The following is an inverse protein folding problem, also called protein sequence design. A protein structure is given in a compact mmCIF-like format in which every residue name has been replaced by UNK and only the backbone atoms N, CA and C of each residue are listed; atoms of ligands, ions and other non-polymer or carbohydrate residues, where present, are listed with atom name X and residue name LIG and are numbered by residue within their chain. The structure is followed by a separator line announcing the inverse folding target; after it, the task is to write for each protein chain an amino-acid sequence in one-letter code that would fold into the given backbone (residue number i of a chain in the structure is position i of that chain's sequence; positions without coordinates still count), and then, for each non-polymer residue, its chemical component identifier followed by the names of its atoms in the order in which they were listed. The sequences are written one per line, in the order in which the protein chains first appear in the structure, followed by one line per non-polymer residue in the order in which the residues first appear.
data_IF_251868031974
#
_entry.id   IF_251868031974
#
_cell.length_a   1.000
_cell.length_b   1.000
_cell.length_c   1.000
_cell.angle_alpha   90.00
_cell.angle_beta   90.00
_cell.angle_gamma   90.00
#
_symmetry.space_group_name_H-M   'P 1'
#
loop_
_entity.id
_entity.type
_entity.pdbx_description
1 polymer ?
#
# COMPACT_ATOMS: atom_id res chain seq x y z
N UNK A 1 -53.23 14.09 41.04
CA UNK A 1 -52.66 15.47 41.06
C UNK A 1 -52.14 14.96 39.84
N UNK A 2 -52.07 16.49 39.03
CA UNK A 2 -51.25 16.97 37.73
C UNK A 2 -50.13 16.61 36.85
N UNK A 3 -50.77 15.97 35.63
CA UNK A 3 -50.13 16.60 34.37
C UNK A 3 -48.91 16.10 33.79
N UNK A 4 -48.27 14.86 32.69
CA UNK A 4 -48.00 15.00 31.99
C UNK A 4 -47.78 15.67 31.03
N UNK A 5 -45.96 15.98 30.66
CA UNK A 5 -45.48 16.61 29.10
C UNK A 5 -44.27 16.03 28.96
N UNK A 6 -44.00 15.17 27.87
CA UNK A 6 -43.08 14.98 26.50
C UNK A 6 -43.22 16.57 25.92
N UNK A 7 -41.96 16.97 25.62
CA UNK A 7 -41.60 18.44 24.57
C UNK A 7 -40.51 18.71 24.35
N UNK A 8 -39.83 19.25 23.52
CA UNK A 8 -39.26 18.70 22.03
C UNK A 8 -38.28 19.01 21.40
N UNK A 9 -37.85 18.61 20.28
CA UNK A 9 -36.98 19.35 19.63
C UNK A 9 -36.98 20.91 19.68
N UNK A 10 -35.89 21.43 19.29
CA UNK A 10 -35.86 23.04 18.57
C UNK A 10 -34.75 23.32 17.67
N UNK A 11 -35.13 22.77 16.59
CA UNK A 11 -34.13 24.21 15.40
C UNK A 11 -33.85 25.46 15.74
N UNK A 12 -32.50 25.64 16.41
CA UNK A 12 -32.42 27.36 16.81
C UNK A 12 -32.34 28.15 14.65
N UNK A 13 -33.10 28.29 14.22
CA UNK A 13 -33.30 29.02 13.23
C UNK A 13 -32.56 30.55 14.23
N UNK A 14 -31.23 31.14 14.08
CA UNK A 14 -30.76 32.18 13.78
C UNK A 14 -31.02 33.56 12.54
N UNK A 15 -32.28 33.82 12.65
CA UNK A 15 -32.33 35.06 11.80
C UNK A 15 -31.82 35.98 12.62
N UNK A 16 -30.24 36.52 11.19
CA UNK A 16 -30.05 37.59 11.39
C UNK A 16 -30.53 38.72 10.49
N UNK A 17 -31.55 39.36 11.73
CA UNK A 17 -31.42 41.04 11.18
C UNK A 17 -30.20 41.83 10.22
N UNK A 18 -30.08 41.88 9.26
CA UNK A 18 -29.57 42.87 8.72
C UNK A 18 -29.65 44.42 8.59
N UNK A 19 -29.23 44.97 9.69
CA UNK A 19 -28.99 46.62 9.29
C UNK A 19 -28.07 47.18 8.78
N UNK A 20 -28.34 47.57 7.62
CA UNK A 20 -27.65 48.11 6.42
C UNK A 20 -26.91 49.51 6.58
N UNK A 21 -25.54 49.23 7.44
CA UNK A 21 -24.54 50.47 7.23
C UNK A 21 -23.68 50.09 5.97
N UNK A 22 -23.71 50.41 4.82
CA UNK A 22 -22.97 50.28 3.77
C UNK A 22 -21.54 51.05 3.81
N UNK A 23 -20.51 49.75 4.32
CA UNK A 23 -19.00 49.88 3.73
C UNK A 23 -18.73 48.40 3.46
N UNK A 24 -18.35 48.42 2.27
CA UNK A 24 -17.42 47.82 1.65
C UNK A 24 -17.58 45.91 1.31
N UNK A 25 -18.48 45.74 2.03
CA UNK A 25 -18.73 44.28 2.01
C UNK A 25 -19.13 42.99 0.73
N UNK A 26 -19.67 44.00 0.00
CA UNK A 26 -20.30 43.19 -1.38
C UNK A 26 -19.33 42.96 -2.61
N UNK A 27 -18.27 43.28 -2.59
CA UNK A 27 -17.00 42.66 -3.44
C UNK A 27 -16.35 41.79 -3.28
N UNK A 28 -16.22 41.58 -2.10
CA UNK A 28 -15.28 40.33 -1.34
C UNK A 28 -16.04 38.87 -1.30
N UNK A 29 -17.16 38.84 -1.35
CA UNK A 29 -18.12 38.25 -1.10
C UNK A 29 -18.14 37.66 -2.98
N UNK A 30 -18.47 38.53 -3.79
CA UNK A 30 -18.50 38.35 -4.89
C UNK A 30 -17.17 38.11 -6.07
N UNK A 31 -16.35 38.38 -5.35
CA UNK A 31 -14.85 37.73 -5.61
C UNK A 31 -14.52 36.09 -5.26
N UNK A 32 -14.61 36.03 -4.00
CA UNK A 32 -14.61 34.53 -3.18
C UNK A 32 -15.63 33.91 -4.11
N UNK A 33 -16.87 33.91 -4.70
CA UNK A 33 -17.37 33.05 -5.09
C UNK A 33 -17.20 33.06 -6.25
N UNK A 34 -16.80 33.78 -7.17
CA UNK A 34 -16.38 33.65 -8.42
C UNK A 34 -15.09 32.77 -8.86
N UNK A 35 -13.86 33.25 -7.44
CA UNK A 35 -12.90 31.96 -7.26
C UNK A 35 -13.09 30.76 -7.08
N UNK A 36 -14.42 30.53 -6.04
CA UNK A 36 -14.89 29.10 -5.77
C UNK A 36 -15.12 28.46 -7.55
N UNK A 37 -15.62 29.24 -7.73
CA UNK A 37 -16.34 28.74 -9.04
C UNK A 37 -15.34 28.39 -10.23
N UNK A 38 -14.51 29.24 -10.42
CA UNK A 38 -12.54 29.17 -11.38
C UNK A 38 -12.01 27.83 -11.04
N UNK A 39 -12.24 27.84 -9.54
CA UNK A 39 -10.91 26.68 -9.32
C UNK A 39 -12.22 24.94 -9.03
N UNK A 40 -13.38 25.30 -8.73
CA UNK A 40 -14.07 24.05 -9.09
C UNK A 40 -13.91 23.38 -10.67
N UNK A 41 -14.08 24.60 -11.38
CA UNK A 41 -14.42 24.09 -13.20
C UNK A 41 -12.80 23.64 -13.20
N UNK A 42 -11.72 24.30 -12.77
CA UNK A 42 -10.53 23.68 -13.17
C UNK A 42 -10.33 22.33 -12.28
N UNK A 43 -10.58 22.00 -11.18
CA UNK A 43 -10.67 20.73 -10.76
C UNK A 43 -11.22 19.42 -11.47
N UNK A 44 -12.57 19.49 -11.81
CA UNK A 44 -13.19 19.40 -12.58
C UNK A 44 -12.77 18.69 -13.99
N UNK A 45 -12.27 19.72 -14.63
CA UNK A 45 -11.18 19.65 -16.00
C UNK A 45 -9.99 19.03 -16.41
N UNK A 46 -9.34 18.86 -15.18
CA UNK A 46 -8.62 18.61 -14.58
C UNK A 46 -8.77 16.56 -14.43
N UNK A 47 -9.78 16.26 -14.14
CA UNK A 47 -10.45 15.09 -13.37
C UNK A 47 -10.76 14.58 -14.84
N UNK A 48 -11.68 15.02 -15.23
CA UNK A 48 -12.10 14.65 -16.73
C UNK A 48 -10.78 14.33 -17.76
N UNK A 49 -10.08 15.12 -17.87
CA UNK A 49 -8.72 14.90 -18.79
C UNK A 49 -8.09 13.63 -18.40
N UNK A 50 -7.80 13.76 -17.13
CA UNK A 50 -6.68 12.16 -16.31
C UNK A 50 -7.70 11.39 -17.05
N UNK A 51 -9.52 10.98 -16.12
CA UNK A 51 -10.28 9.97 -16.92
C UNK A 51 -9.92 9.53 -18.19
N UNK A 52 -10.37 10.37 -18.98
CA UNK A 52 -9.95 10.41 -20.43
C UNK A 52 -8.29 9.72 -20.87
N UNK A 53 -7.80 10.04 -20.18
CA UNK A 53 -6.18 8.98 -20.65
C UNK A 53 -6.19 7.62 -19.66
N UNK A 54 -6.71 7.22 -18.73
CA UNK A 54 -7.17 6.50 -18.00
C UNK A 54 -7.59 5.36 -18.84
N UNK A 55 -8.23 5.63 -19.82
CA UNK A 55 -9.67 4.62 -20.39
C UNK A 55 -8.63 4.46 -21.62
N UNK A 56 -7.81 5.08 -22.11
CA UNK A 56 -7.36 4.90 -23.41
C UNK A 56 -6.56 4.19 -23.22
N UNK A 57 -6.29 2.79 -24.32
CA UNK A 57 -5.09 1.93 -24.19
C UNK A 57 -3.47 2.85 -24.30
N UNK A 58 -2.34 1.83 -23.57
CA UNK A 58 -1.23 2.70 -23.69
C UNK A 58 -0.89 3.56 -23.41
N UNK A 59 -2.18 4.83 -22.64
CA UNK A 59 -1.93 5.99 -22.12
C UNK A 59 -1.59 6.42 -20.75
N UNK A 60 -1.26 5.08 -20.37
CA UNK A 60 -1.24 5.02 -18.91
C UNK A 60 -0.02 5.80 -18.21
N UNK A 61 1.18 5.42 -18.99
CA UNK A 61 2.48 6.69 -18.64
C UNK A 61 1.85 8.29 -18.88
N UNK A 62 1.02 8.96 -20.04
CA UNK A 62 0.84 9.81 -19.67
C UNK A 62 -0.29 10.28 -18.91
N UNK A 63 -1.31 9.50 -18.53
CA UNK A 63 -1.82 9.79 -17.26
C UNK A 63 -1.17 9.80 -15.68
N UNK A 64 0.15 8.98 -15.37
CA UNK A 64 0.72 8.81 -14.76
C UNK A 64 1.10 10.65 -14.90
N UNK A 65 1.87 10.73 -15.59
CA UNK A 65 2.91 11.82 -15.99
C UNK A 65 1.56 13.29 -15.77
N UNK A 66 0.54 13.40 -16.32
CA UNK A 66 -0.23 14.14 -16.06
C UNK A 66 -1.31 14.34 -14.51
N UNK A 67 -1.03 13.51 -13.69
CA UNK A 67 -1.34 13.71 -12.17
C UNK A 67 -0.31 14.05 -11.80
N UNK A 68 0.81 13.64 -12.06
CA UNK A 68 2.02 14.08 -11.38
C UNK A 68 2.07 15.93 -11.61
N UNK A 69 1.89 16.42 -12.14
CA UNK A 69 2.20 17.65 -12.86
C UNK A 69 0.66 18.57 -12.12
N UNK A 70 -0.27 17.72 -11.76
CA UNK A 70 -1.81 18.97 -11.52
C UNK A 70 -2.36 18.38 -10.33
N UNK A 71 -1.27 17.66 -9.55
CA UNK A 71 -1.69 16.98 -8.17
C UNK A 71 -1.74 17.86 -6.93
N UNK A 72 -0.79 18.83 -7.51
CA UNK A 72 -0.78 20.26 -6.01
C UNK A 72 -1.56 21.28 -6.48
N UNK A 73 -2.59 21.18 -7.47
CA UNK A 73 -3.50 21.95 -7.85
C UNK A 73 -5.01 21.94 -7.36
N UNK A 74 -5.10 20.31 -7.10
CA UNK A 74 -6.56 20.05 -6.68
C UNK A 74 -6.54 19.60 -5.13
N UNK A 75 -7.90 19.98 -4.44
CA UNK A 75 -7.83 19.10 -3.17
C UNK A 75 -7.38 17.75 -2.93
N UNK A 76 -7.18 17.70 -1.75
CA UNK A 76 -6.30 16.20 -1.30
C UNK A 76 -7.40 15.14 -1.52
N UNK A 77 -8.66 15.47 -1.09
CA UNK A 77 -9.82 14.58 -1.57
C UNK A 77 -10.19 14.30 -2.66
N UNK A 78 -10.00 14.83 -4.19
CA UNK A 78 -9.42 14.52 -5.18
C UNK A 78 -8.52 14.10 -5.76
N UNK A 79 -7.25 14.65 -5.31
CA UNK A 79 -6.28 13.92 -5.27
C UNK A 79 -5.93 12.63 -4.89
N UNK A 80 -6.78 12.14 -3.79
CA UNK A 80 -6.90 10.42 -3.76
C UNK A 80 -7.65 10.05 -4.43
N UNK A 81 -9.06 10.32 -4.97
CA UNK A 81 -9.58 9.44 -5.85
C UNK A 81 -8.86 9.41 -6.93
N UNK A 82 -8.14 10.36 -7.83
CA UNK A 82 -7.34 9.75 -8.76
C UNK A 82 -6.25 9.11 -8.63
N UNK A 83 -5.64 9.03 -7.36
CA UNK A 83 -4.34 8.37 -7.03
C UNK A 83 -4.90 6.80 -6.80
N UNK A 84 -6.25 6.52 -6.34
CA UNK A 84 -6.99 5.39 -6.28
C UNK A 84 -7.74 4.69 -7.62
N UNK A 85 -7.64 5.42 -8.38
CA UNK A 85 -8.31 5.43 -10.12
C UNK A 85 -6.89 5.29 -10.58
N UNK A 86 -5.94 5.59 -10.50
CA UNK A 86 -4.35 5.24 -11.37
C UNK A 86 -4.03 4.10 -10.97
N UNK A 87 -3.98 3.64 -9.66
CA UNK A 87 -4.18 2.28 -8.76
C UNK A 87 -4.31 1.48 -9.30
N UNK A 88 -6.09 1.43 -9.65
CA UNK A 88 -7.05 0.61 -10.30
C UNK A 88 -6.83 -0.14 -11.58
N UNK A 89 -6.51 1.55 -12.49
CA UNK A 89 -5.82 1.15 -13.84
C UNK A 89 -4.85 0.47 -14.19
N UNK A 90 -3.77 0.97 -13.25
CA UNK A 90 -2.58 -0.18 -13.35
C UNK A 90 -2.32 -1.57 -13.11
N UNK A 91 -3.16 -1.92 -11.91
CA UNK A 91 -3.85 -3.26 -11.49
C UNK A 91 -4.58 -3.88 -12.99
N UNK A 92 -5.42 -3.17 -13.42
CA UNK A 92 -6.56 -3.67 -14.80
C UNK A 92 -5.57 -4.05 -15.81
N UNK A 93 -4.37 -3.25 -16.15
CA UNK A 93 -3.61 -3.28 -17.19
C UNK A 93 -2.50 -4.19 -17.03
N UNK A 94 -1.63 -4.74 -15.97
CA UNK A 94 -0.96 -4.93 -15.47
C UNK A 94 -0.22 -6.72 -16.34
N UNK A 95 -2.02 -6.89 -16.63
CA UNK A 95 -1.71 -8.52 -17.72
C UNK A 95 -1.71 -8.19 -19.02
N UNK A 96 -1.53 -7.16 -19.47
CA UNK A 96 -1.51 -6.66 -20.82
C UNK A 96 -0.08 -5.88 -20.89
N UNK A 97 0.51 -5.32 -20.20
CA UNK A 97 2.12 -4.97 -19.86
C UNK A 97 2.63 -6.27 -20.28
N UNK A 98 2.60 -6.98 -18.99
CA UNK A 98 3.48 -8.27 -19.04
C UNK A 98 3.20 -9.27 -19.89
N UNK A 99 2.67 -9.62 -21.03
CA UNK A 99 2.13 -10.42 -21.85
C UNK A 99 2.67 -9.85 -23.27
N UNK A 100 3.16 -8.21 -22.67
CA UNK A 100 3.95 -7.82 -23.94
C UNK A 100 5.86 -8.02 -24.06
N UNK A 101 6.01 -8.41 -22.64
CA UNK A 101 7.12 -8.99 -22.25
C UNK A 101 7.56 -10.46 -22.53
N UNK A 102 6.46 -11.40 -22.42
CA UNK A 102 6.77 -12.90 -22.74
C UNK A 102 6.56 -13.47 -23.84
N UNK A 103 7.05 -12.47 -24.97
CA UNK A 103 7.41 -13.27 -26.14
C UNK A 103 9.26 -13.52 -26.09
N UNK A 104 9.17 -14.74 -26.51
CA UNK A 104 10.85 -15.38 -26.23
C UNK A 104 11.70 -14.50 -26.89
N UNK A 105 11.43 -13.44 -28.02
CA UNK A 105 12.59 -12.42 -28.84
C UNK A 105 12.44 -11.51 -27.65
N UNK A 106 11.72 -11.01 -26.64
CA UNK A 106 11.53 -9.95 -25.79
C UNK A 106 12.76 -10.86 -25.02
N UNK A 107 12.27 -11.91 -24.31
CA UNK A 107 13.27 -12.39 -22.41
C UNK A 107 14.42 -12.55 -23.04
N UNK A 108 15.02 -13.38 -24.10
CA UNK A 108 16.03 -13.22 -25.05
C UNK A 108 16.61 -12.03 -24.86
N UNK A 109 16.34 -11.37 -25.18
CA UNK A 109 17.17 -10.03 -25.82
C UNK A 109 17.27 -9.58 -24.33
N UNK A 110 16.14 -9.44 -23.29
CA UNK A 110 16.65 -8.67 -21.58
C UNK A 110 17.48 -9.43 -21.22
N UNK A 111 17.58 -11.11 -21.13
CA UNK A 111 18.41 -11.80 -20.63
C UNK A 111 19.96 -11.83 -20.88
N UNK A 112 20.28 -11.60 -21.98
CA UNK A 112 21.29 -10.94 -22.66
C UNK A 112 22.52 -9.74 -22.02
N UNK A 113 21.39 -8.44 -21.44
CA UNK A 113 21.73 -7.74 -20.94
C UNK A 113 21.90 -7.35 -19.81
N UNK A 114 20.71 -8.28 -19.16
CA UNK A 114 20.18 -7.91 -17.92
C UNK A 114 21.45 -7.92 -16.70
N UNK A 115 21.14 -7.48 -15.64
CA UNK A 115 21.92 -8.04 -14.63
C UNK A 115 21.33 -8.07 -13.29
N UNK A 116 21.64 -9.01 -12.01
CA UNK A 116 20.69 -9.50 -11.07
C UNK A 116 20.41 -8.00 -10.20
N UNK A 117 19.02 -7.59 -10.16
CA UNK A 117 18.46 -6.51 -9.52
C UNK A 117 18.75 -5.24 -10.24
N UNK A 118 18.81 -5.43 -11.93
CA UNK A 118 18.44 -4.02 -12.84
C UNK A 118 16.90 -4.08 -13.06
N UNK A 119 17.18 -2.07 -12.58
CA UNK A 119 15.37 -1.57 -12.86
C UNK A 119 15.26 -1.90 -14.30
N UNK A 120 13.90 -1.77 -15.17
CA UNK A 120 13.88 -1.26 -16.31
C UNK A 120 15.17 -0.13 -16.87
N UNK A 121 15.35 1.17 -16.43
CA UNK A 121 16.21 2.11 -16.97
C UNK A 121 17.78 1.34 -17.15
N UNK A 122 18.26 0.66 -16.45
CA UNK A 122 19.43 -0.04 -16.10
C UNK A 122 19.48 -1.02 -17.97
N UNK A 123 18.56 -1.97 -17.54
CA UNK A 123 18.31 -2.82 -18.93
C UNK A 123 17.92 -2.08 -20.36
N UNK A 124 17.15 -0.68 -20.56
CA UNK A 124 16.92 0.60 -21.80
C UNK A 124 18.33 0.99 -21.86
N UNK A 125 19.15 1.43 -20.72
CA UNK A 125 20.59 1.78 -21.25
C UNK A 125 21.64 1.22 -21.75
N UNK A 126 21.69 -0.18 -21.82
CA UNK A 126 22.53 -1.20 -21.95
C UNK A 126 21.51 -1.33 -23.63
N UNK A 127 20.72 -2.09 -23.68
CA UNK A 127 19.93 -2.12 -24.91
C UNK A 127 20.40 -1.34 -26.53
N UNK A 128 20.68 -2.30 -27.11
CA UNK A 128 20.95 -1.72 -28.79
C UNK A 128 19.65 -1.32 -29.40
N UNK A 129 18.50 -2.14 -28.85
CA UNK A 129 17.31 -2.34 -29.74
C UNK A 129 16.30 -1.43 -29.69
N UNK A 130 16.05 -0.84 -30.69
CA UNK A 130 14.75 0.42 -30.17
C UNK A 130 13.34 -0.22 -30.06
N UNK A 131 13.30 -0.95 -30.66
CA UNK A 131 12.01 -1.98 -29.83
C UNK A 131 11.62 -2.14 -28.72
N UNK A 132 12.78 -2.85 -28.23
CA UNK A 132 12.82 -3.57 -26.80
C UNK A 132 13.05 -2.25 -26.02
N UNK A 133 13.84 -1.15 -26.55
CA UNK A 133 14.06 0.62 -25.65
C UNK A 133 12.56 1.32 -25.14
N UNK A 134 11.88 0.96 -26.29
CA UNK A 134 10.39 1.55 -26.21
C UNK A 134 9.45 0.76 -25.34
N UNK A 135 9.86 -0.48 -25.56
CA UNK A 135 8.37 -1.35 -24.76
C UNK A 135 8.64 -1.07 -23.59
N UNK A 136 10.70 -1.28 -22.87
CA UNK A 136 10.84 -1.19 -21.78
C UNK A 136 10.64 0.34 -21.20
N UNK A 137 10.74 1.54 -21.75
CA UNK A 137 10.52 2.69 -21.56
C UNK A 137 8.66 2.95 -21.33
N UNK A 138 7.86 2.37 -22.42
CA UNK A 138 6.69 2.13 -21.93
C UNK A 138 6.05 1.52 -20.84
N UNK A 139 6.61 0.53 -20.51
CA UNK A 139 5.99 -0.39 -19.19
C UNK A 139 6.67 0.61 -17.65
N UNK A 140 7.78 0.49 -17.77
CA UNK A 140 8.58 1.30 -17.09
C UNK A 140 7.79 2.98 -16.63
N UNK A 141 7.60 3.54 -17.99
CA UNK A 141 6.74 5.15 -17.14
C UNK A 141 5.15 5.19 -17.20
N UNK A 142 4.59 3.96 -17.71
CA UNK A 142 3.52 3.39 -16.68
C UNK A 142 3.29 3.04 -15.46
N UNK A 143 4.66 3.08 -14.80
CA UNK A 143 4.50 3.11 -12.92
C UNK A 143 4.97 1.28 -13.20
N UNK A 144 5.85 0.78 -13.83
CA UNK A 144 5.78 -0.57 -13.46
C UNK A 144 7.45 -0.62 -13.09
N UNK A 145 8.05 -1.29 -12.20
CA UNK A 145 9.76 -1.86 -12.60
C UNK A 145 9.33 -3.61 -12.51
N UNK A 146 10.77 -3.87 -13.04
CA UNK A 146 11.47 -4.67 -13.75
C UNK A 146 11.32 -5.85 -12.55
N UNK A 147 10.93 -6.99 -12.54
CA UNK A 147 11.04 -8.22 -11.44
C UNK A 147 11.59 -9.55 -12.83
N UNK A 148 12.28 -10.90 -11.62
CA UNK A 148 12.61 -11.86 -12.29
C UNK A 148 12.55 -13.09 -11.12
N UNK A 149 11.60 -14.23 -11.72
CA UNK A 149 11.47 -15.47 -11.19
C UNK A 149 11.48 -16.69 -11.86
N UNK A 150 12.17 -17.10 -11.95
CA UNK A 150 12.69 -18.65 -12.88
C UNK A 150 12.88 -18.02 -14.13
N UNK A 151 13.71 -17.34 -14.11
CA UNK A 151 14.47 -16.79 -15.48
C UNK A 151 13.47 -16.10 -16.29
N UNK A 152 12.40 -16.00 -15.98
CA UNK A 152 11.53 -14.91 -16.51
C UNK A 152 11.65 -13.40 -16.42
N UNK A 153 11.47 -12.39 -16.80
CA UNK A 153 11.08 -11.27 -16.80
C UNK A 153 9.84 -10.75 -16.74
N UNK A 154 9.32 -9.82 -15.58
CA UNK A 154 7.77 -9.39 -15.60
C UNK A 154 7.80 -8.44 -14.94
N UNK A 155 6.85 -7.59 -15.76
CA UNK A 155 6.12 -6.37 -15.19
C UNK A 155 5.60 -6.56 -13.97
N UNK A 156 5.83 -5.32 -12.38
CA UNK A 156 5.29 -5.23 -11.08
C UNK A 156 4.90 -3.96 -10.79
N UNK A 157 3.53 -3.65 -10.40
CA UNK A 157 3.79 -2.10 -9.83
C UNK A 157 4.82 -1.90 -8.93
N UNK A 158 5.11 -0.27 -9.54
CA UNK A 158 6.29 0.17 -8.78
C UNK A 158 5.95 1.17 -7.69
N UNK A 159 5.30 1.20 -6.17
CA UNK A 159 5.00 1.66 -5.22
C UNK A 159 5.94 3.02 -5.03
N UNK A 160 6.94 2.64 -5.08
CA UNK A 160 7.97 3.69 -5.03
C UNK A 160 7.54 5.22 -5.68
N UNK A 161 7.18 4.82 -6.79
CA UNK A 161 6.96 6.09 -8.01
C UNK A 161 5.15 6.65 -7.13
N UNK A 162 4.48 6.30 -6.69
CA UNK A 162 3.55 6.85 -5.76
C UNK A 162 3.46 7.85 -4.32
N UNK A 163 4.62 7.16 -3.96
CA UNK A 163 5.35 8.31 -2.72
C UNK A 163 5.08 10.32 -3.20
N UNK A 164 5.79 9.96 -4.55
CA UNK A 164 5.29 11.74 -5.18
C UNK A 164 3.95 12.41 -5.19
N UNK A 165 3.06 11.32 -5.31
CA UNK A 165 1.76 11.24 -4.38
C UNK A 165 0.95 11.67 -3.01
N UNK A 166 2.18 11.31 -2.22
CA UNK A 166 1.23 11.00 -0.76
C UNK A 166 1.80 12.14 -0.13
N UNK A 167 2.13 13.20 -0.28
CA UNK A 167 1.93 14.73 0.20
C UNK A 167 0.50 15.38 -0.14
N UNK A 168 -0.10 14.97 -1.42
CA UNK A 168 -0.90 15.25 -2.29
C UNK A 168 -2.57 14.52 -1.35
N UNK A 169 -2.32 13.51 -1.01
CA UNK A 169 -3.57 12.43 -0.24
C UNK A 169 -3.86 12.87 0.82
N UNK A 170 -5.44 12.31 1.02
CA UNK A 170 -5.34 11.52 2.76
C UNK A 170 -4.61 11.21 3.24
N UNK A 171 -3.78 11.46 4.58
CA UNK A 171 -3.28 10.59 5.53
C UNK A 171 -3.35 8.97 5.19
N UNK A 172 -5.01 8.43 5.16
CA UNK A 172 -4.75 6.88 4.96
C UNK A 172 -4.31 6.55 3.98
N UNK A 173 -4.50 7.16 2.81
CA UNK A 173 -3.70 6.91 1.56
C UNK A 173 -2.31 7.08 1.48
N UNK A 174 -2.14 8.10 2.30
CA UNK A 174 -0.31 8.21 2.35
C UNK A 174 -0.09 6.95 2.73
N UNK A 175 -0.39 7.10 4.42
CA UNK A 175 -0.01 5.40 5.09
C UNK A 175 0.25 4.12 4.29
N UNK A 176 -1.01 4.29 3.34
CA UNK A 176 -1.19 2.91 2.50
C UNK A 176 -0.09 2.81 1.33
N UNK A 177 0.16 4.10 0.73
CA UNK A 177 1.33 4.43 -0.24
C UNK A 177 2.23 3.54 0.20
N UNK A 178 2.94 4.61 1.80
CA UNK A 178 4.06 4.00 2.56
C UNK A 178 4.36 2.19 2.20
N UNK A 179 3.21 2.12 3.18
CA UNK A 179 3.38 0.37 3.14
C UNK A 179 3.52 -0.14 1.83
N UNK A 180 3.14 -0.23 0.68
CA UNK A 180 3.17 -0.75 -0.45
C UNK A 180 4.22 -0.62 -1.19
N UNK A 181 4.80 0.63 -0.54
CA UNK A 181 5.69 1.14 -1.46
C UNK A 181 7.23 0.61 -0.83
N UNK A 182 6.96 -0.34 0.75
CA UNK A 182 7.83 -0.87 1.48
C UNK A 182 7.83 -2.52 0.67
N UNK A 183 6.60 -2.95 0.36
CA UNK A 183 6.56 -4.14 0.13
C UNK A 183 7.06 -4.39 -1.53
N UNK A 184 6.31 -3.24 -2.63
CA UNK A 184 7.05 -3.38 -3.86
C UNK A 184 8.64 -3.03 -3.75
N UNK A 185 9.21 -2.37 -3.26
CA UNK A 185 10.67 -2.14 -3.09
C UNK A 185 11.35 -3.29 -2.59
N UNK A 186 11.14 -3.93 -1.78
CA UNK A 186 11.24 -5.72 -1.08
C UNK A 186 10.25 -6.29 -1.16
N UNK A 187 10.25 -7.69 -1.64
CA UNK A 187 9.13 -8.48 -1.36
C UNK A 187 9.53 -9.19 -0.33
N UNK A 188 8.81 -9.43 0.62
CA UNK A 188 8.73 -10.47 1.78
C UNK A 188 9.22 -12.01 1.41
N UNK A 189 8.59 -12.05 0.56
CA UNK A 189 8.66 -13.93 0.05
C UNK A 189 9.21 -14.00 -1.37
N UNK A 190 10.00 -14.62 -1.70
CA UNK A 190 10.03 -15.25 -3.51
C UNK A 190 10.15 -16.86 -2.87
N UNK A 191 9.84 -17.35 -4.12
CA UNK A 191 9.57 -18.89 -4.40
C UNK A 191 9.27 -19.97 -3.01
N UNK A 192 8.18 -19.39 -2.74
CA UNK A 192 7.97 -19.32 -1.02
C UNK A 192 8.70 -19.43 0.02
N UNK A 193 9.66 -18.72 -0.08
CA UNK A 193 10.84 -18.56 0.95
C UNK A 193 10.90 -17.20 1.42
N UNK A 194 10.97 -17.17 2.96
CA UNK A 194 11.23 -15.72 3.66
C UNK A 194 12.48 -14.86 2.96
N UNK A 195 12.16 -13.59 2.99
CA UNK A 195 13.50 -13.37 1.87
C UNK A 195 13.43 -12.14 2.89
N UNK A 196 13.25 -11.54 4.07
CA UNK A 196 13.53 -10.58 4.32
C UNK A 196 13.57 -11.33 6.18
N UNK A 197 14.36 -10.51 7.41
CA UNK A 197 14.60 -10.63 8.22
C UNK A 197 13.71 -10.89 9.22
N UNK A 198 13.23 -11.55 10.22
CA UNK A 198 12.18 -11.61 11.26
C UNK A 198 11.93 -10.18 11.97
N UNK A 199 12.74 -9.45 12.27
CA UNK A 199 12.28 -7.98 12.72
C UNK A 199 11.81 -7.36 11.85
N UNK A 200 12.47 -8.00 10.45
CA UNK A 200 11.76 -6.48 9.30
C UNK A 200 9.88 -7.07 8.76
N UNK A 201 9.98 -8.24 8.87
CA UNK A 201 8.53 -9.32 8.98
C UNK A 201 7.78 -8.32 10.50
N UNK A 202 8.53 -8.84 11.38
CA UNK A 202 7.30 -8.04 12.68
C UNK A 202 7.65 -6.21 12.51
N UNK A 203 8.18 -5.63 12.22
CA UNK A 203 8.05 -4.41 11.63
C UNK A 203 7.04 -3.79 10.86
N UNK A 204 6.80 -4.64 9.99
CA UNK A 204 5.85 -4.91 8.69
C UNK A 204 4.17 -4.97 9.19
N UNK A 205 4.50 -6.06 10.08
CA UNK A 205 3.06 -6.10 10.92
C UNK A 205 2.67 -5.40 11.75
N UNK A 206 3.13 -4.57 12.50
CA UNK A 206 3.44 -3.60 13.31
C UNK A 206 2.56 -2.33 12.67
N UNK A 207 3.20 -2.01 11.43
CA UNK A 207 3.03 -1.01 10.40
C UNK A 207 1.61 -0.78 10.23
N UNK A 208 1.32 -2.21 9.58
CA UNK A 208 -0.49 -2.88 9.32
C UNK A 208 -1.17 -2.79 10.00
N UNK A 209 -0.85 -2.87 11.22
CA UNK A 209 -1.76 -3.61 12.71
C UNK A 209 -1.68 -1.57 12.97
N UNK A 210 -1.26 -1.08 12.91
CA UNK A 210 -1.04 1.03 13.28
C UNK A 210 -2.17 1.44 12.27
N UNK A 211 -1.51 1.33 10.59
CA UNK A 211 -2.99 1.27 9.59
C UNK A 211 -4.36 1.04 9.68
N UNK A 212 -4.23 0.00 10.32
CA UNK A 212 -6.16 -0.78 10.33
C UNK A 212 -6.66 0.12 11.66
N UNK A 213 -5.67 0.42 12.86
CA UNK A 213 -6.41 0.88 13.95
C UNK A 213 -6.15 2.38 13.71
N UNK A 214 -5.87 2.68 13.10
CA UNK A 214 -6.19 4.08 12.48
C UNK A 214 -7.13 4.88 11.64
N UNK A 215 -6.81 3.80 10.66
CA UNK A 215 -8.08 4.17 9.51
C UNK A 215 -8.88 2.92 8.88
N UNK A 216 -9.64 2.61 10.22
CA UNK A 216 -10.68 1.17 9.62
C UNK A 216 -11.13 1.33 8.77
N UNK A 217 -11.79 3.08 8.51
CA UNK A 217 -12.64 3.03 6.95
C UNK A 217 -12.33 3.22 5.77
N UNK A 218 -10.58 3.30 5.84
CA UNK A 218 -10.21 3.11 4.69
C UNK A 218 -10.59 3.10 3.66
N UNK A 219 -10.60 3.67 2.27
CA UNK A 219 -10.90 2.43 1.13
C UNK A 219 -9.48 0.99 0.48
N UNK A 220 -8.83 1.32 1.70
CA UNK A 220 -7.40 0.53 1.63
C UNK A 220 -7.53 -0.55 2.70
N UNK A 221 -8.46 -0.43 3.90
CA UNK A 221 -8.61 -1.01 4.89
C UNK A 221 -8.56 -2.81 4.56
N UNK A 222 -9.26 -3.53 4.07
CA UNK A 222 -9.49 -4.54 3.35
C UNK A 222 -8.01 -4.97 2.64
N UNK A 223 -7.36 -4.27 1.89
CA UNK A 223 -6.17 -4.44 1.33
C UNK A 223 -5.02 -4.72 2.38
N UNK A 224 -4.92 -3.52 3.10
CA UNK A 224 -3.73 -3.78 4.41
C UNK A 224 -4.15 -5.17 5.46
N UNK A 225 -5.32 -5.35 5.44
CA UNK A 225 -5.87 -6.34 6.26
C UNK A 225 -5.13 -7.91 5.95
N UNK A 226 -5.71 -8.25 4.27
CA UNK A 226 -5.27 -9.56 4.33
C UNK A 226 -3.87 -9.45 4.26
N UNK A 227 -3.16 -8.33 3.75
CA UNK A 227 -1.39 -8.11 4.07
C UNK A 227 -1.37 -8.66 5.39
N UNK A 228 -1.69 -7.73 6.64
CA UNK A 228 -1.29 -8.31 7.96
C UNK A 228 -1.50 -9.55 8.26
N UNK A 229 -2.97 -10.46 8.24
CA UNK A 229 -3.00 -11.50 8.50
C UNK A 229 -2.19 -12.74 7.27
N UNK A 230 -1.78 -12.19 5.96
CA UNK A 230 -0.84 -13.18 6.19
C UNK A 230 1.25 -12.64 6.58
N UNK A 231 1.10 -11.77 7.34
CA UNK A 231 2.83 -11.74 7.69
C UNK A 231 2.48 -11.76 9.23
N UNK A 232 0.98 -11.96 9.89
CA UNK A 232 0.83 -12.33 11.49
C UNK A 232 0.58 -14.10 10.80
N UNK A 233 0.21 -14.80 10.39
CA UNK A 233 0.98 -15.82 9.67
C UNK A 233 2.02 -16.37 9.67
N UNK A 234 2.77 -15.66 8.87
CA UNK A 234 3.77 -16.05 8.24
C UNK A 234 5.06 -15.95 9.75
N UNK A 235 4.63 -14.80 10.67
CA UNK A 235 5.47 -14.79 11.88
C UNK A 235 5.51 -15.80 12.76
N UNK A 236 4.15 -16.82 12.86
CA UNK A 236 4.33 -18.04 13.82
C UNK A 236 4.25 -19.21 12.91
N UNK A 237 4.33 -19.19 11.23
CA UNK A 237 4.51 -20.51 11.08
C UNK A 237 5.58 -20.43 10.01
N UNK A 238 6.00 -19.35 9.75
CA UNK A 238 6.73 -19.20 8.56
C UNK A 238 6.15 -18.99 7.05
N UNK A 239 7.13 -19.65 5.93
CA UNK A 239 6.78 -19.65 4.80
C UNK A 239 6.72 -20.94 4.33
N UNK A 240 6.84 -22.40 3.46
CA UNK A 240 6.57 -23.29 2.88
C UNK A 240 8.22 -23.65 2.41
N UNK A 241 8.82 -22.80 2.21
CA UNK A 241 10.57 -22.89 1.68
C UNK A 241 11.38 -22.16 2.79
N UNK A 242 10.69 -21.70 4.20
CA UNK A 242 11.14 -20.74 5.35
C UNK A 242 10.43 -21.35 6.08
N UNK A 243 10.65 -22.06 6.88
CA UNK A 243 9.23 -22.65 7.99
C UNK A 243 9.85 -22.25 9.12
N UNK A 244 8.83 -21.72 9.86
CA UNK A 244 9.35 -21.46 11.72
C UNK A 244 10.08 -22.02 12.40
N UNK A 245 9.73 -23.76 11.90
CA UNK A 245 9.93 -24.89 12.86
C UNK A 245 10.70 -25.60 11.64
N UNK A 246 11.92 -26.05 12.55
CA UNK A 246 12.70 -26.91 11.47
C UNK A 246 11.86 -28.39 11.31
N UNK A 247 11.74 -28.93 10.33
CA UNK A 247 11.11 -29.78 10.08
C UNK A 247 11.61 -31.70 10.14
N UNK A 248 13.12 -31.29 10.75
CA UNK A 248 13.74 -32.62 11.45
C UNK A 248 13.59 -32.59 12.84
N UNK A 249 14.06 -31.24 13.40
CA UNK A 249 13.87 -31.04 15.01
C UNK A 249 13.03 -30.75 15.68
N UNK A 250 11.63 -30.61 14.70
CA UNK A 250 10.80 -29.85 15.06
C UNK A 250 11.06 -28.27 16.16
N UNK A 251 12.59 -27.66 15.92
CA UNK A 251 12.51 -26.67 16.97
C UNK A 251 12.42 -25.37 16.40
N UNK A 252 12.39 -23.72 16.62
CA UNK A 252 12.50 -22.58 16.16
C UNK A 252 13.07 -22.66 15.94
N UNK A 253 13.64 -22.19 14.23
CA UNK A 253 15.20 -21.54 14.11
C UNK A 253 15.41 -20.41 14.99
N UNK A 254 16.98 -20.50 15.27
CA UNK A 254 17.86 -19.68 15.92
C UNK A 254 17.57 -18.39 15.84
N UNK A 255 17.71 -17.63 14.51
CA UNK A 255 17.63 -16.98 13.48
C UNK A 255 16.42 -15.75 14.12
N UNK A 256 15.21 -16.77 13.70
CA UNK A 256 13.85 -16.85 14.04
C UNK A 256 13.70 -16.26 15.52
N UNK A 257 14.27 -17.12 16.69
CA UNK A 257 14.07 -16.89 18.14
C UNK A 257 14.75 -15.77 18.90
N UNK A 258 15.98 -15.15 18.45
CA UNK A 258 16.75 -13.96 18.43
C UNK A 258 15.88 -12.86 17.54
N UNK A 259 15.65 -12.71 16.70
CA UNK A 259 14.94 -11.77 15.88
C UNK A 259 13.37 -11.54 16.45
N UNK A 260 12.71 -12.47 17.34
CA UNK A 260 11.20 -11.88 17.66
C UNK A 260 11.64 -11.77 18.94
N UNK A 261 12.37 -12.58 19.95
CA UNK A 261 13.28 -11.77 21.08
C UNK A 261 13.29 -10.66 21.33
N UNK A 262 14.21 -9.98 20.59
CA UNK A 262 14.74 -8.23 20.00
C UNK A 262 13.25 -7.71 20.13
N UNK A 263 12.26 -8.11 18.86
CA UNK A 263 11.31 -7.34 18.81
C UNK A 263 10.16 -7.10 20.03
N UNK A 264 10.24 -8.31 20.95
CA UNK A 264 9.24 -8.29 22.39
C UNK A 264 10.18 -7.57 23.38
N UNK A 265 11.59 -7.78 23.90
CA UNK A 265 12.13 -6.88 24.35
C UNK A 265 12.39 -5.15 23.80
N UNK A 266 12.14 -4.77 22.85
CA UNK A 266 11.85 -3.42 22.16
C UNK A 266 10.85 -3.39 22.62
N UNK A 267 9.57 -3.89 22.49
CA UNK A 267 8.27 -3.47 23.23
C UNK A 267 7.44 -4.21 24.09
N UNK A 268 8.14 -4.18 25.17
CA UNK A 268 8.03 -4.45 26.62
C UNK A 268 6.39 -4.25 26.94
N UNK A 269 5.95 -2.75 26.72
CA UNK A 269 5.12 -1.80 27.62
C UNK A 269 3.74 -1.91 26.37
N UNK A 270 4.06 -2.55 24.64
CA UNK A 270 3.19 -2.08 24.03
C UNK A 270 1.64 -2.92 24.09
N UNK A 271 0.89 -1.96 23.53
CA UNK A 271 -0.33 -2.34 23.97
C UNK A 271 -0.86 -3.30 22.48
N UNK A 272 -0.36 -3.03 21.17
CA UNK A 272 -0.48 -4.34 20.13
C UNK A 272 -0.70 -5.65 20.38
N UNK A 273 -2.07 -5.73 19.79
CA UNK A 273 -2.10 -7.82 19.67
C UNK A 273 -1.14 -7.97 19.21
N UNK A 274 -0.68 -8.01 18.10
CA UNK A 274 0.53 -8.78 17.53
C UNK A 274 1.41 -8.79 18.56
N UNK A 275 2.07 -7.45 19.36
CA UNK A 275 3.36 -7.80 20.22
C UNK A 275 3.03 -8.83 21.14
N UNK A 276 1.82 -8.10 21.60
CA UNK A 276 1.36 -9.40 22.95
C UNK A 276 1.05 -11.02 22.61
N UNK A 277 0.42 -11.11 21.40
CA UNK A 277 0.90 -12.81 20.80
C UNK A 277 2.39 -13.32 20.63
N UNK A 278 2.66 -12.11 20.30
CA UNK A 278 4.40 -12.78 20.03
C UNK A 278 5.14 -13.07 21.52
N UNK A 279 4.99 -11.98 22.15
CA UNK A 279 5.17 -12.29 23.89
C UNK A 279 5.29 -13.77 24.23
N UNK A 280 3.75 -13.66 24.10
CA UNK A 280 2.89 -15.08 24.74
C UNK A 280 3.41 -16.21 24.21
N UNK A 281 3.79 -16.03 22.79
CA UNK A 281 4.09 -17.09 21.91
C UNK A 281 5.44 -17.47 22.15
N UNK A 282 6.62 -16.50 22.53
CA UNK A 282 7.87 -16.72 22.74
C UNK A 282 8.18 -17.38 24.10
N UNK A 283 7.20 -16.76 24.93
CA UNK A 283 7.68 -17.45 26.64
C UNK A 283 7.19 -19.00 26.23
N UNK A 284 5.68 -19.21 25.58
CA UNK A 284 5.68 -20.36 25.26
C UNK A 284 6.52 -21.47 24.97
N UNK A 285 7.28 -20.90 23.82
CA UNK A 285 8.16 -21.63 23.30
C UNK A 285 9.38 -21.67 24.09
N UNK A 286 9.81 -21.08 25.46
CA UNK A 286 10.57 -21.02 26.29
C UNK A 286 10.69 -22.06 27.27
N UNK A 287 9.21 -22.38 27.85
CA UNK A 287 8.72 -23.17 28.93
C UNK A 287 8.46 -24.65 27.69
N UNK A 288 9.09 -24.55 26.49
CA UNK A 288 8.59 -26.20 25.61
C UNK A 288 10.13 -26.27 25.07
N UNK A 289 10.86 -25.81 25.48
CA UNK A 289 12.29 -26.26 24.91
C UNK A 289 12.83 -25.93 23.69
N UNK A 290 11.81 -24.70 23.08
CA UNK A 290 11.78 -24.31 21.82
C UNK A 290 11.15 -25.08 20.50
N UNK A 291 10.76 -26.18 20.95
CA UNK A 291 10.15 -27.21 20.19
C UNK A 291 8.56 -26.98 20.23
N UNK A 292 7.98 -27.12 18.68
CA UNK A 292 6.84 -27.48 18.66
C UNK A 292 5.64 -27.99 19.16
N UNK A 293 5.82 -28.56 20.47
CA UNK A 293 5.01 -29.77 21.10
C UNK A 293 3.57 -29.70 20.96
N UNK A 294 2.95 -30.15 21.35
CA UNK A 294 1.39 -30.52 21.28
C UNK A 294 0.86 -29.41 22.15
N UNK A 295 1.42 -28.57 23.06
CA UNK A 295 0.75 -27.74 23.57
C UNK A 295 0.96 -26.18 22.89
N UNK A 296 1.91 -26.64 21.86
CA UNK A 296 2.92 -25.34 21.37
C UNK A 296 1.42 -25.40 19.90
N UNK A 297 1.74 -26.04 18.95
CA UNK A 297 0.49 -26.92 18.01
C UNK A 297 -1.01 -25.97 18.83
N UNK A 298 -1.16 -26.65 19.82
CA UNK A 298 -3.02 -26.48 20.16
C UNK A 298 -3.23 -24.73 20.20
N UNK A 299 -2.23 -23.90 21.18
CA UNK A 299 -1.72 -22.34 21.60
C UNK A 299 -1.74 -22.21 20.00
N UNK A 300 -0.97 -22.45 18.96
CA UNK A 300 -0.97 -21.91 17.47
C UNK A 300 -1.98 -22.35 16.89
N UNK A 301 -2.80 -22.91 16.74
CA UNK A 301 -4.26 -23.84 16.06
C UNK A 301 -5.43 -22.69 17.01
N UNK A 302 -5.29 -22.17 17.84
CA UNK A 302 -6.32 -21.82 18.33
C UNK A 302 -6.07 -19.98 18.49
N UNK A 303 -4.90 -19.42 17.98
CA UNK A 303 -4.53 -18.18 18.20
C UNK A 303 -3.86 -17.44 16.62
N UNK A 304 -3.95 -18.39 16.52
CA UNK A 304 -2.74 -17.81 15.12
C UNK A 304 -4.07 -18.93 13.59
N UNK A 305 -4.82 -18.21 13.32
CA UNK A 305 -5.89 -19.14 12.12
C UNK A 305 -4.74 -19.03 11.08
N UNK A 306 -5.35 -20.37 10.56
CA UNK A 306 -4.77 -20.88 9.03
C UNK A 306 -5.15 -20.10 8.29
N UNK A 307 -4.25 -19.82 7.17
CA UNK A 307 -4.90 -19.01 5.73
C UNK A 307 -5.36 -19.71 5.15
#
# INVERSE_FOLDING_TARGET
MKKITKAYLMLAAVTFTVQTMGLGYTTSAKAATSTMTSQAESVQHISKTFEQLLRQPGKLPQAFTYLQKHIQSIPASQATIMVLHLENAQNQQLDSYAKTLYPASVQTKINQIYKPGDSFTNVIIRSSDVNLKKLLTQTRDAGYKLETAEGMYYPVINYEKYKVFGKHTTTDIRSYIDIMAMESGQAATKDAALRIGYQQLAGRVLAQEAFLNQYPHSNRTQAIKKLHDLYFFYTFYGTNNTPLFDYDTGKIHPNAKKGYQFVVQRNMDSKSTYIQKLKAFMTLLDQNGDQRTTQVSTWLKKNVPSN
#
